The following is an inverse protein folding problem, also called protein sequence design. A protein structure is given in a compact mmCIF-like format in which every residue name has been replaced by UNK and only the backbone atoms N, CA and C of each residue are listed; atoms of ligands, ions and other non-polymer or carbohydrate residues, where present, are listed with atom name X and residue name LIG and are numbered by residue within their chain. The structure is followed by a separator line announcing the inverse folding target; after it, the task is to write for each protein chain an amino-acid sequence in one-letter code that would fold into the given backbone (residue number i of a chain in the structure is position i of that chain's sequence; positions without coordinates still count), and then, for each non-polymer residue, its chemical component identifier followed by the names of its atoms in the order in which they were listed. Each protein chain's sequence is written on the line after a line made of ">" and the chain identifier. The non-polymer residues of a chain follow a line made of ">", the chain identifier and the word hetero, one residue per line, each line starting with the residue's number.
data_IF_745948578887
#
_entry.id   IF_745948578887
#
_cell.length_a   1.000
_cell.length_b   1.000
_cell.length_c   1.000
_cell.angle_alpha   90.00
_cell.angle_beta   90.00
_cell.angle_gamma   90.00
#
_symmetry.space_group_name_H-M   'P 1'
#
loop_
_entity.id
_entity.type
_entity.pdbx_description
1 polymer ?
#
# COMPACT_ATOMS: atom_id res chain seq x y z
N UNK A 1 -43.22 -32.55 8.06
CA UNK A 1 -43.12 -32.48 9.61
C UNK A 1 -42.31 -31.33 9.66
N UNK A 2 -42.47 -29.99 9.60
CA UNK A 2 -41.35 -29.25 10.03
C UNK A 2 -41.46 -28.60 11.55
N UNK A 3 -40.52 -29.55 12.80
CA UNK A 3 -40.31 -28.77 13.83
C UNK A 3 -39.98 -27.49 13.59
N UNK A 4 -41.57 -26.84 14.48
CA UNK A 4 -41.34 -25.48 15.18
C UNK A 4 -40.62 -25.95 16.22
N UNK A 5 -39.16 -25.12 16.31
CA UNK A 5 -38.55 -24.39 17.51
C UNK A 5 -39.44 -22.95 17.84
N UNK A 6 -40.22 -23.69 19.19
CA UNK A 6 -40.52 -22.47 20.27
C UNK A 6 -39.30 -21.91 20.29
N UNK A 7 -38.97 -20.77 20.28
CA UNK A 7 -38.37 -19.69 20.60
C UNK A 7 -38.24 -19.28 22.12
N UNK A 8 -38.60 -19.67 23.37
CA UNK A 8 -39.16 -19.16 24.35
C UNK A 8 -38.65 -17.62 23.83
N UNK A 9 -39.13 -16.77 25.00
CA UNK A 9 -38.94 -15.62 25.13
C UNK A 9 -37.89 -15.67 26.70
N UNK A 10 -36.61 -15.41 26.16
CA UNK A 10 -35.80 -15.26 27.42
C UNK A 10 -35.62 -13.71 27.28
N UNK A 11 -36.08 -13.47 28.33
CA UNK A 11 -36.01 -11.73 29.12
C UNK A 11 -34.29 -11.50 29.28
N UNK A 12 -33.55 -12.43 28.74
CA UNK A 12 -31.87 -12.36 29.17
C UNK A 12 -31.80 -10.98 28.07
N UNK A 13 -31.83 -9.97 28.65
CA UNK A 13 -31.68 -8.95 28.39
C UNK A 13 -29.72 -8.38 27.89
N UNK A 14 -29.95 -8.43 26.65
CA UNK A 14 -28.43 -8.60 25.92
C UNK A 14 -27.85 -6.99 26.45
N UNK A 15 -26.90 -7.97 27.35
CA UNK A 15 -25.53 -7.36 28.37
C UNK A 15 -24.80 -6.69 27.83
N UNK A 16 -25.51 -5.72 26.96
CA UNK A 16 -24.05 -4.43 26.58
C UNK A 16 -24.08 -3.41 27.66
N UNK A 17 -23.95 -3.54 28.74
CA UNK A 17 -23.70 -2.36 29.49
C UNK A 17 -23.04 -1.10 28.36
N UNK A 18 -22.78 0.41 28.65
CA UNK A 18 -22.68 0.97 27.50
C UNK A 18 -20.88 0.86 27.66
N UNK A 19 -20.55 0.79 26.94
CA UNK A 19 -18.73 0.88 26.26
C UNK A 19 -18.29 1.89 27.00
N UNK A 20 -17.04 1.68 28.18
CA UNK A 20 -16.78 3.02 28.77
C UNK A 20 -16.48 3.69 27.68
N UNK A 21 -16.07 3.56 26.44
CA UNK A 21 -15.51 5.02 25.45
C UNK A 21 -16.74 5.90 24.87
N UNK A 22 -17.97 5.37 25.68
CA UNK A 22 -19.28 6.05 25.31
C UNK A 22 -19.72 6.75 26.52
N UNK A 23 -18.89 6.57 27.80
CA UNK A 23 -19.07 7.94 28.97
C UNK A 23 -18.76 9.18 28.85
N UNK A 24 -19.41 9.83 27.86
CA UNK A 24 -19.55 11.50 27.49
C UNK A 24 -20.49 11.84 28.53
N UNK A 25 -20.66 12.82 29.08
CA UNK A 25 -21.42 13.32 29.95
C UNK A 25 -22.91 12.99 29.55
N UNK A 26 -23.27 12.56 28.62
CA UNK A 26 -24.87 12.21 27.76
C UNK A 26 -25.55 11.42 28.89
N UNK A 27 -26.90 11.67 29.19
CA UNK A 27 -28.10 10.80 29.78
C UNK A 27 -28.81 10.11 28.69
N UNK A 28 -28.00 9.04 28.31
CA UNK A 28 -28.68 7.57 27.50
C UNK A 28 -29.99 7.13 27.38
N UNK A 29 -31.34 7.36 26.88
CA UNK A 29 -31.95 6.77 27.09
C UNK A 29 -33.09 5.80 26.70
N UNK A 30 -32.84 4.22 26.84
CA UNK A 30 -33.42 2.98 26.27
C UNK A 30 -34.72 3.14 25.41
N UNK A 31 -35.22 3.80 24.23
CA UNK A 31 -36.09 3.81 23.47
C UNK A 31 -36.42 2.52 22.58
N UNK A 32 -35.80 1.96 22.61
CA UNK A 32 -36.44 0.73 22.05
C UNK A 32 -37.69 -0.10 22.08
N UNK A 33 -38.19 -0.28 23.10
CA UNK A 33 -39.40 -0.67 23.24
C UNK A 33 -40.48 0.28 22.58
N UNK A 34 -40.20 1.35 23.02
CA UNK A 34 -41.47 2.40 22.21
C UNK A 34 -41.45 2.52 20.59
N UNK A 35 -40.43 2.30 20.04
CA UNK A 35 -39.70 2.65 18.61
C UNK A 35 -40.57 1.36 18.48
N UNK A 36 -40.10 0.49 18.85
CA UNK A 36 -40.82 -0.89 18.26
C UNK A 36 -42.44 -0.55 18.46
N UNK A 37 -42.99 -0.11 19.35
CA UNK A 37 -44.36 0.02 19.41
C UNK A 37 -44.86 0.71 18.02
N UNK A 38 -44.18 2.08 18.12
CA UNK A 38 -44.55 2.96 17.10
C UNK A 38 -44.70 2.28 15.73
N UNK A 39 -43.64 1.86 15.50
CA UNK A 39 -43.57 1.05 13.47
C UNK A 39 -44.45 -0.04 13.66
N UNK A 40 -45.36 -0.41 14.91
CA UNK A 40 -46.58 -1.40 14.01
C UNK A 40 -47.35 -0.46 13.60
N UNK A 41 -47.80 0.88 14.22
CA UNK A 41 -48.63 1.53 13.57
C UNK A 41 -48.65 1.83 11.97
N UNK A 42 -47.38 1.44 11.19
CA UNK A 42 -47.07 1.35 9.97
C UNK A 42 -47.50 0.58 8.95
N UNK A 43 -48.27 0.74 8.11
CA UNK A 43 -48.72 -0.54 7.12
C UNK A 43 -47.91 -0.47 5.75
N UNK A 44 -48.20 -2.17 5.32
CA UNK A 44 -46.97 -2.72 4.15
C UNK A 44 -46.98 -1.65 3.10
N UNK A 45 -45.91 -1.22 2.84
CA UNK A 45 -45.53 -0.25 1.96
C UNK A 45 -45.46 1.18 2.02
N UNK A 46 -45.16 1.21 3.34
CA UNK A 46 -45.58 3.34 4.14
C UNK A 46 -43.70 2.70 4.56
N UNK A 47 -43.15 4.24 4.10
CA UNK A 47 -42.17 4.43 4.46
C UNK A 47 -42.32 5.58 5.18
N UNK A 48 -41.17 5.75 6.56
CA UNK A 48 -41.52 7.29 7.33
C UNK A 48 -40.22 7.67 6.69
N UNK A 49 -39.84 8.79 6.44
CA UNK A 49 -38.66 9.23 6.36
C UNK A 49 -39.05 11.04 5.79
N UNK A 50 -37.79 11.79 6.09
CA UNK A 50 -37.86 13.32 5.93
C UNK A 50 -38.55 13.60 4.39
N UNK A 51 -39.04 14.74 4.70
CA UNK A 51 -40.13 15.13 3.12
C UNK A 51 -38.63 15.49 1.80
N UNK A 52 -37.85 15.90 2.33
CA UNK A 52 -36.61 16.34 1.23
C UNK A 52 -35.44 14.86 1.25
N UNK A 53 -35.97 13.59 1.63
CA UNK A 53 -34.63 12.94 1.60
C UNK A 53 -35.75 11.96 0.45
N UNK A 54 -34.70 11.53 -0.71
CA UNK A 54 -35.04 10.71 -1.92
C UNK A 54 -34.66 9.72 -1.70
N UNK A 55 -35.41 8.53 -2.07
CA UNK A 55 -35.18 7.38 -1.74
C UNK A 55 -34.19 6.72 -3.15
N UNK A 56 -33.99 7.69 -3.75
CA UNK A 56 -32.42 7.25 -4.56
C UNK A 56 -31.15 7.59 -3.93
N UNK A 57 -31.08 7.83 -2.79
CA UNK A 57 -29.91 8.14 -2.15
C UNK A 57 -30.24 7.21 -1.38
N UNK A 58 -31.14 6.26 -1.04
CA UNK A 58 -31.48 5.02 0.23
C UNK A 58 -30.85 4.31 -0.84
N UNK A 59 -30.34 3.99 -2.11
CA UNK A 59 -29.49 3.04 -2.90
C UNK A 59 -28.37 2.89 -2.56
N UNK A 60 -27.73 3.98 -2.16
CA UNK A 60 -26.29 3.69 -1.48
C UNK A 60 -25.84 3.42 -0.18
N UNK A 61 -27.11 3.28 0.25
CA UNK A 61 -27.01 2.68 2.02
C UNK A 61 -26.43 1.37 2.13
N UNK A 62 -25.60 1.18 3.27
CA UNK A 62 -25.15 0.05 3.76
C UNK A 62 -25.67 -0.54 4.49
N UNK A 63 -26.34 -2.06 4.60
CA UNK A 63 -27.05 -2.65 4.98
C UNK A 63 -25.68 -3.78 5.88
N UNK A 64 -25.95 -3.08 7.61
CA UNK A 64 -24.91 -4.12 8.46
C UNK A 64 -25.38 -5.51 8.59
N UNK A 65 -24.47 -6.46 9.03
CA UNK A 65 -24.77 -7.64 8.69
C UNK A 65 -24.35 -8.62 7.72
N UNK A 66 -24.80 -7.78 6.29
CA UNK A 66 -24.94 -8.60 5.06
C UNK A 66 -23.54 -8.91 4.81
N UNK A 67 -23.24 -10.05 4.48
CA UNK A 67 -21.72 -10.68 3.80
C UNK A 67 -20.98 -9.41 2.29
N UNK A 68 -21.93 -9.37 2.26
CA UNK A 68 -21.67 -8.69 0.64
C UNK A 68 -21.54 -6.92 0.79
N UNK A 69 -22.21 -6.32 1.68
CA UNK A 69 -22.57 -4.70 1.88
C UNK A 69 -21.51 -4.24 3.52
N UNK A 70 -21.87 -5.00 4.20
CA UNK A 70 -20.99 -4.45 5.33
C UNK A 70 -19.33 -5.29 5.28
N UNK A 71 -18.21 -3.99 5.49
CA UNK A 71 -16.58 -4.48 5.71
C UNK A 71 -16.31 -4.99 6.74
N UNK A 72 -17.22 -4.29 7.93
CA UNK A 72 -16.83 -4.77 9.43
C UNK A 72 -17.15 -6.67 9.47
N UNK A 73 -18.45 -7.24 8.75
CA UNK A 73 -18.46 -8.82 9.23
C UNK A 73 -17.27 -9.62 7.98
N UNK A 74 -16.34 -8.95 7.79
CA UNK A 74 -15.04 -9.76 7.10
C UNK A 74 -13.88 -9.54 8.27
N UNK A 75 -13.94 -8.30 7.94
CA UNK A 75 -12.70 -8.20 9.47
C UNK A 75 -12.85 -9.11 10.75
N UNK A 76 -13.72 -9.36 10.76
CA UNK A 76 -14.17 -10.34 11.87
C UNK A 76 -14.12 -11.75 11.17
N UNK A 77 -14.24 -12.26 9.79
CA UNK A 77 -13.85 -13.64 9.76
C UNK A 77 -12.59 -13.93 9.81
N UNK A 78 -11.71 -13.25 9.83
CA UNK A 78 -10.02 -13.67 9.67
C UNK A 78 -9.77 -14.18 11.44
N UNK A 79 -9.79 -15.53 12.01
CA UNK A 79 -9.58 -15.93 13.12
C UNK A 79 -7.63 -15.32 13.30
N UNK A 80 -7.09 -14.46 12.95
CA UNK A 80 -6.13 -13.82 13.53
C UNK A 80 -6.13 -12.27 13.65
N UNK A 81 -5.36 -12.31 15.14
CA UNK A 81 -5.24 -10.63 15.33
C UNK A 81 -3.94 -9.93 14.24
N UNK A 82 -5.13 -8.88 13.78
CA UNK A 82 -4.46 -7.86 12.93
C UNK A 82 -3.83 -6.75 14.05
N UNK A 83 -2.05 -6.74 13.40
CA UNK A 83 -1.16 -5.79 14.30
C UNK A 83 -1.02 -5.02 13.59
N UNK A 84 -1.09 -4.08 14.40
CA UNK A 84 -0.74 -2.53 13.39
C UNK A 84 1.13 -2.81 14.29
N UNK A 85 2.09 -1.78 13.23
CA UNK A 85 3.56 -2.04 13.60
C UNK A 85 3.85 -1.99 14.80
N UNK A 86 3.72 -1.25 15.70
CA UNK A 86 4.26 -1.20 17.15
C UNK A 86 4.36 -2.79 17.70
N UNK A 87 2.45 -3.26 17.89
CA UNK A 87 2.12 -4.49 18.26
C UNK A 87 3.21 -5.58 17.43
N UNK A 88 3.04 -5.23 16.20
CA UNK A 88 3.74 -6.60 15.57
C UNK A 88 5.85 -6.41 15.79
N UNK A 89 6.07 -5.63 16.52
CA UNK A 89 7.24 -5.69 16.47
C UNK A 89 7.59 -6.30 17.96
N UNK A 90 6.71 -5.86 18.65
CA UNK A 90 6.40 -6.34 20.60
C UNK A 90 5.92 -7.93 20.22
N UNK A 91 5.25 -8.05 19.59
CA UNK A 91 4.66 -9.78 19.36
C UNK A 91 5.87 -10.44 18.78
N UNK A 92 7.10 -10.04 17.89
CA UNK A 92 8.05 -10.17 17.25
C UNK A 92 7.61 -10.78 15.58
N UNK A 93 6.43 -10.67 15.26
CA UNK A 93 5.94 -10.81 13.96
C UNK A 93 6.89 -10.41 12.88
N UNK A 94 7.20 -8.95 13.30
CA UNK A 94 8.28 -8.47 12.34
C UNK A 94 9.56 -8.23 12.90
N UNK A 95 10.38 -8.06 12.46
CA UNK A 95 11.95 -8.12 12.80
C UNK A 95 12.18 -6.48 11.75
N UNK A 96 12.67 -5.80 12.45
CA UNK A 96 13.13 -4.14 12.70
C UNK A 96 14.72 -4.31 12.28
N UNK A 97 15.51 -5.16 12.59
CA UNK A 97 17.05 -5.34 12.35
C UNK A 97 17.24 -6.93 12.12
N UNK A 98 18.75 -7.11 11.77
CA UNK A 98 19.41 -8.19 11.20
C UNK A 98 17.99 -8.93 10.07
N UNK A 99 17.59 -8.36 9.41
CA UNK A 99 17.09 -8.49 8.08
C UNK A 99 17.93 -9.13 6.97
N UNK A 100 18.06 -10.65 6.54
CA UNK A 100 18.23 -11.07 5.73
C UNK A 100 18.21 -10.42 4.05
N UNK A 101 18.97 -10.59 3.36
CA UNK A 101 19.18 -10.25 2.18
C UNK A 101 17.64 -10.70 1.20
N UNK A 102 17.61 -12.18 1.30
CA UNK A 102 16.24 -12.53 0.70
C UNK A 102 14.71 -11.63 1.49
N UNK A 103 14.93 -11.28 2.87
CA UNK A 103 13.70 -10.53 3.55
C UNK A 103 13.56 -9.12 2.99
N UNK A 104 14.70 -8.53 2.45
CA UNK A 104 14.82 -7.26 2.36
C UNK A 104 14.56 -7.59 0.60
N UNK A 105 14.99 -7.88 -0.03
CA UNK A 105 14.73 -8.06 -1.89
C UNK A 105 12.89 -8.22 -1.36
N UNK A 106 12.14 -9.07 -0.89
CA UNK A 106 10.86 -9.46 -0.89
C UNK A 106 10.14 -8.22 -0.43
N UNK A 107 10.28 -8.02 0.84
CA UNK A 107 9.76 -6.49 1.12
C UNK A 107 9.63 -5.62 0.39
N UNK A 108 11.10 -5.32 -0.74
CA UNK A 108 11.11 -4.47 -1.41
C UNK A 108 10.05 -4.37 -2.66
N UNK A 109 9.93 -5.62 -3.33
CA UNK A 109 9.67 -6.36 -4.69
C UNK A 109 7.84 -6.15 -4.20
N UNK A 110 7.20 -6.61 -3.00
CA UNK A 110 6.00 -6.48 -2.85
C UNK A 110 5.96 -4.69 -2.43
N UNK A 111 6.36 -3.82 -1.92
CA UNK A 111 6.43 -2.46 -1.55
C UNK A 111 5.87 -1.66 -3.30
N UNK A 112 7.14 -2.33 -4.33
CA UNK A 112 6.90 -1.79 -5.85
C UNK A 112 5.41 -2.95 -6.29
N UNK A 113 5.28 -3.78 -6.32
CA UNK A 113 3.38 -4.09 -6.59
C UNK A 113 3.07 -3.10 -5.95
N UNK A 114 2.58 -3.10 -4.48
CA UNK A 114 1.86 -2.57 -4.14
C UNK A 114 1.53 -0.66 -4.83
N UNK A 115 2.87 0.06 -4.88
CA UNK A 115 2.94 1.33 -5.58
C UNK A 115 2.24 1.17 -7.07
N UNK A 116 2.53 0.00 -7.83
CA UNK A 116 1.98 -0.03 -9.24
C UNK A 116 0.51 -0.25 -8.71
N UNK A 117 -0.04 -0.91 -8.11
CA UNK A 117 -1.40 -1.59 -7.94
C UNK A 117 -2.23 0.13 -7.27
N UNK A 118 -1.56 1.19 -6.63
CA UNK A 118 -1.87 2.29 -6.55
C UNK A 118 -2.12 2.96 -7.39
N UNK A 119 -1.19 2.54 -8.53
CA UNK A 119 -0.81 4.08 -9.70
C UNK A 119 -2.27 3.44 -10.63
N UNK A 120 -2.72 2.51 -10.35
CA UNK A 120 -3.82 1.50 -11.39
C UNK A 120 -5.04 2.23 -10.78
N UNK A 121 -5.75 2.80 -9.77
CA UNK A 121 -6.43 3.33 -9.09
C UNK A 121 -6.97 2.86 -8.34
N UNK A 122 -6.51 1.74 -7.06
CA UNK A 122 -6.56 1.50 -5.74
C UNK A 122 -6.17 2.34 -5.00
N UNK A 123 -6.99 1.67 -3.44
CA UNK A 123 -6.58 2.83 -2.42
C UNK A 123 -5.14 2.75 -2.10
N UNK A 124 -4.57 3.82 -1.34
CA UNK A 124 -3.09 3.87 -0.66
C UNK A 124 -3.46 2.96 0.18
N UNK A 125 -4.17 2.88 1.28
CA UNK A 125 -4.77 2.29 2.45
C UNK A 125 -4.50 0.89 2.69
N UNK A 126 -5.09 0.34 1.26
CA UNK A 126 -5.54 -1.11 0.80
C UNK A 126 -3.91 -1.55 0.04
N UNK A 127 -2.86 -0.43 -0.73
CA UNK A 127 -2.13 -1.61 -1.13
C UNK A 127 -0.79 -0.61 -0.42
N UNK A 128 -0.54 0.21 -0.82
CA UNK A 128 1.40 0.80 -0.10
C UNK A 128 1.09 0.63 1.76
N UNK A 129 0.15 1.26 2.32
CA UNK A 129 -0.34 1.40 3.83
C UNK A 129 -0.69 0.51 4.22
N UNK A 130 -0.46 -1.34 2.94
CA UNK A 130 -0.30 -2.69 4.10
C UNK A 130 0.73 -2.79 4.35
N UNK A 131 1.87 -2.46 4.10
CA UNK A 131 3.32 -2.69 4.51
C UNK A 131 3.12 -1.40 5.94
N UNK A 132 3.41 -2.47 7.04
CA UNK A 132 3.68 -1.48 8.38
C UNK A 132 5.09 -1.00 8.32
N UNK A 133 6.25 -1.57 7.90
CA UNK A 133 7.30 -0.32 7.57
C UNK A 133 7.00 0.99 7.33
N UNK A 134 6.19 1.46 6.52
CA UNK A 134 6.01 2.68 6.02
C UNK A 134 5.24 3.40 6.82
N UNK A 135 4.59 3.09 7.74
CA UNK A 135 4.00 3.55 8.95
C UNK A 135 5.08 4.69 10.02
N UNK A 136 5.54 3.71 10.91
CA UNK A 136 6.86 4.69 11.51
C UNK A 136 8.44 4.52 10.73
N UNK A 137 9.13 4.70 10.07
CA UNK A 137 10.21 3.98 9.55
C UNK A 137 11.76 4.78 10.65
N UNK A 138 11.02 5.21 11.61
CA UNK A 138 11.66 5.64 12.47
C UNK A 138 12.76 4.55 13.39
N UNK A 139 11.56 3.80 13.72
CA UNK A 139 12.05 2.67 14.51
C UNK A 139 12.63 1.53 13.60
N UNK A 140 12.59 1.69 12.35
CA UNK A 140 13.81 0.99 11.33
C UNK A 140 14.87 0.60 11.54
N UNK A 141 15.71 -0.23 12.24
CA UNK A 141 17.39 -0.24 12.32
C UNK A 141 17.85 -0.40 11.20
N UNK A 142 17.23 -1.42 10.09
CA UNK A 142 17.93 -1.95 9.35
C UNK A 142 18.30 -0.59 8.58
N UNK A 143 19.24 -0.53 7.82
CA UNK A 143 19.53 0.93 6.92
C UNK A 143 18.93 0.78 5.75
N UNK A 144 19.44 -0.08 5.01
CA UNK A 144 18.83 -0.39 4.04
C UNK A 144 17.04 -0.03 3.61
N UNK A 145 16.39 -0.71 4.70
CA UNK A 145 14.97 -0.67 4.58
C UNK A 145 14.23 0.54 4.93
N UNK A 146 15.07 1.37 6.15
CA UNK A 146 14.87 2.67 6.48
C UNK A 146 15.06 3.60 5.08
N UNK A 147 15.73 3.50 4.56
CA UNK A 147 16.41 4.51 3.73
C UNK A 147 15.07 4.26 2.50
N UNK A 148 14.77 2.65 2.52
CA UNK A 148 13.82 2.41 1.52
C UNK A 148 12.67 2.97 1.36
N UNK A 149 11.89 2.64 2.51
CA UNK A 149 10.75 2.85 3.67
C UNK A 149 10.30 4.75 3.26
N UNK A 150 11.29 5.37 3.37
CA UNK A 150 11.38 6.49 3.42
C UNK A 150 11.33 7.11 2.04
N UNK A 151 12.28 6.42 0.81
CA UNK A 151 12.16 6.92 0.01
C UNK A 151 10.92 6.16 -1.24
N UNK A 152 10.40 5.43 -0.74
CA UNK A 152 8.79 4.94 -1.31
C UNK A 152 7.76 5.93 -0.88
N UNK A 153 7.85 6.34 0.38
CA UNK A 153 7.01 7.53 1.10
C UNK A 153 6.63 8.89 -0.05
N UNK A 154 8.16 9.03 0.13
CA UNK A 154 8.65 10.48 -0.63
C UNK A 154 8.14 9.66 -2.62
N UNK A 155 7.97 8.91 -3.01
CA UNK A 155 7.56 8.65 -4.52
C UNK A 155 5.90 8.83 -4.22
N UNK A 156 5.49 8.29 -3.12
CA UNK A 156 4.34 8.41 -3.14
C UNK A 156 3.61 9.95 -3.29
N UNK A 157 4.13 10.66 -2.55
CA UNK A 157 3.70 11.95 -2.00
C UNK A 157 3.87 12.67 -3.53
N UNK A 158 5.35 12.62 -4.23
CA UNK A 158 5.03 13.64 -5.13
C UNK A 158 4.31 13.11 -6.16
N UNK A 159 4.08 11.73 -6.72
CA UNK A 159 3.37 11.22 -7.66
C UNK A 159 2.02 12.02 -7.19
N UNK A 160 1.38 11.25 -5.90
CA UNK A 160 0.03 12.08 -5.66
C UNK A 160 -0.22 13.65 -6.10
N UNK A 161 1.11 14.70 -5.50
CA UNK A 161 1.05 15.77 -5.75
C UNK A 161 1.20 16.51 -7.18
N UNK A 162 1.70 15.80 -7.99
CA UNK A 162 1.50 15.71 -9.60
C UNK A 162 0.36 15.64 -10.10
N UNK A 163 -0.31 14.40 -9.77
CA UNK A 163 -1.58 13.93 -10.24
C UNK A 163 -2.87 14.49 -10.01
N UNK A 164 -2.53 14.83 -8.30
CA UNK A 164 -3.36 16.25 -8.05
C UNK A 164 -3.31 17.54 -9.01
N UNK A 165 -2.24 18.17 -9.50
CA UNK A 165 -1.50 19.22 -9.62
C UNK A 165 -2.23 18.79 -10.95
N UNK A 166 -2.24 18.12 -11.90
CA UNK A 166 -3.00 18.07 -13.08
C UNK A 166 -4.18 18.25 -13.53
N UNK A 167 -4.97 17.68 -11.97
CA UNK A 167 -6.62 17.29 -11.75
C UNK A 167 -7.00 16.93 -13.15
N UNK A 168 -6.45 15.80 -13.98
CA UNK A 168 -6.85 15.03 -14.94
C UNK A 168 -7.39 13.83 -14.65
N UNK A 169 -7.72 13.46 -13.78
CA UNK A 169 -8.63 11.49 -13.16
C UNK A 169 -9.77 12.04 -12.36
N UNK A 170 -10.53 10.93 -12.57
CA UNK A 170 -11.55 10.62 -11.85
C UNK A 170 -11.54 10.20 -10.65
N UNK A 171 -12.13 9.17 -9.51
CA UNK A 171 -11.94 8.86 -8.75
C UNK A 171 -12.10 7.02 -8.82
N UNK A 172 -12.47 6.77 -10.31
CA UNK A 172 -12.36 5.81 -10.64
C UNK A 172 -10.87 5.08 -11.03
N UNK A 173 -9.56 6.24 -12.12
CA UNK A 173 -8.81 6.47 -12.53
C UNK A 173 -7.59 6.39 -11.46
N UNK A 174 -7.41 7.13 -10.33
CA UNK A 174 -6.78 7.59 -8.98
C UNK A 174 -7.22 7.72 -7.73
N UNK A 175 -6.98 6.90 -6.95
CA UNK A 175 -7.06 7.50 -6.00
C UNK A 175 -6.09 8.06 -4.78
N UNK A 176 -6.62 9.34 -4.65
CA UNK A 176 -5.77 10.11 -4.25
C UNK A 176 -5.23 10.75 -2.68
N UNK A 177 -6.35 10.03 -1.83
CA UNK A 177 -6.64 9.87 -0.42
C UNK A 177 -5.58 9.33 0.56
N UNK A 178 -5.18 10.03 0.88
CA UNK A 178 -4.02 9.67 2.32
C UNK A 178 -4.34 8.71 3.28
N UNK A 179 -5.55 8.76 3.97
CA UNK A 179 -6.48 8.17 4.97
C UNK A 179 -5.43 9.01 6.09
N UNK A 180 -4.91 10.42 6.37
CA UNK A 180 -4.17 10.99 7.72
C UNK A 180 -2.94 9.90 7.69
N UNK A 181 -2.27 9.23 7.06
CA UNK A 181 -1.14 8.91 6.97
C UNK A 181 0.36 9.85 6.49
N UNK A 182 1.40 9.89 7.15
CA UNK A 182 2.25 11.15 7.24
C UNK A 182 2.91 10.37 5.63
N UNK A 183 3.80 11.18 4.96
CA UNK A 183 4.74 10.94 3.53
C UNK A 183 5.91 11.40 4.06
N UNK A 184 6.31 10.67 5.15
CA UNK A 184 7.92 11.36 5.65
C UNK A 184 8.17 12.50 5.65
N UNK A 185 7.25 13.39 5.86
CA UNK A 185 7.41 15.07 5.46
C UNK A 185 8.33 15.70 6.65
N UNK A 186 8.76 14.87 7.83
CA UNK A 186 9.60 15.26 8.83
C UNK A 186 11.14 15.08 8.17
N UNK A 187 11.18 14.82 7.06
CA UNK A 187 12.86 14.36 6.27
C UNK A 187 12.84 14.84 4.95
N UNK A 188 13.77 15.64 4.66
CA UNK A 188 13.96 16.65 3.29
C UNK A 188 14.04 15.40 2.45
N UNK A 189 13.63 16.03 1.11
CA UNK A 189 14.34 14.84 0.12
C UNK A 189 15.82 14.46 -0.50
N UNK A 190 16.41 15.86 0.02
CA UNK A 190 18.08 15.64 0.00
C UNK A 190 18.33 14.65 0.90
N UNK A 191 18.01 14.59 2.09
CA UNK A 191 18.49 13.77 2.65
C UNK A 191 18.07 12.22 3.05
N UNK A 192 16.74 12.12 2.57
CA UNK A 192 16.33 10.85 1.87
C UNK A 192 17.26 9.65 0.50
N UNK A 193 17.81 10.98 -0.35
CA UNK A 193 18.29 10.44 -1.72
C UNK A 193 19.37 10.40 -0.80
N UNK A 194 20.51 11.15 0.18
CA UNK A 194 21.55 11.16 0.58
C UNK A 194 21.63 9.59 1.44
N UNK A 195 20.53 9.21 1.96
CA UNK A 195 20.96 7.83 2.85
C UNK A 195 20.31 6.76 1.90
N UNK A 196 20.02 6.82 0.57
CA UNK A 196 19.63 6.16 -0.62
C UNK A 196 21.13 5.63 -0.99
N UNK A 197 21.88 7.00 -1.25
CA UNK A 197 23.10 6.57 -1.83
C UNK A 197 24.18 6.23 -1.52
N UNK A 198 23.90 6.64 0.40
CA UNK A 198 24.85 6.31 1.30
C UNK A 198 24.96 4.32 1.34
N UNK A 199 23.60 4.03 1.27
CA UNK A 199 23.44 2.44 1.19
C UNK A 199 23.62 1.53 0.15
N UNK A 200 23.35 2.13 -0.68
CA UNK A 200 23.94 2.25 -2.84
C UNK A 200 25.40 1.86 -2.66
N UNK A 201 25.83 3.07 -1.97
CA UNK A 201 27.75 2.92 -2.14
C UNK A 201 28.41 1.90 -1.33
N UNK A 202 27.51 1.54 0.06
CA UNK A 202 27.70 0.43 1.26
C UNK A 202 27.75 -1.19 -0.18
N UNK A 203 26.24 -1.24 -0.25
CA UNK A 203 25.86 -2.53 -1.13
C UNK A 203 26.74 -2.55 -2.33
N UNK A 204 27.06 -1.81 -3.18
CA UNK A 204 28.17 -1.68 -3.91
C UNK A 204 30.00 -2.34 -3.59
N UNK A 205 30.55 -1.58 -2.03
CA UNK A 205 31.33 -2.44 -1.74
C UNK A 205 31.43 -3.49 -1.62
N UNK A 206 30.15 -4.72 -1.46
CA UNK A 206 29.58 -5.66 -0.63
C UNK A 206 29.86 -6.45 -1.92
N UNK A 207 29.11 -5.54 -3.30
CA UNK A 207 29.44 -6.72 -4.68
C UNK A 207 30.49 -6.50 -4.83
N UNK A 208 31.60 -5.71 -5.09
CA UNK A 208 33.30 -5.55 -5.01
C UNK A 208 33.79 -6.81 -4.55
N UNK A 209 33.45 -6.83 -3.02
CA UNK A 209 33.88 -7.68 -2.50
C UNK A 209 33.70 -9.05 -2.32
N UNK A 210 32.72 -9.53 -2.96
CA UNK A 210 32.03 -10.95 -2.99
C UNK A 210 32.13 -11.42 -4.76
N UNK A 211 32.76 -10.35 -5.34
CA UNK A 211 32.79 -10.76 -6.93
C UNK A 211 34.54 -11.79 -6.85
N UNK A 212 33.95 -12.59 -7.64
CA UNK A 212 35.05 -13.89 -8.09
C UNK A 212 35.99 -13.56 -8.85
N UNK A 213 37.37 -13.86 -8.91
CA UNK A 213 38.34 -13.35 -9.35
C UNK A 213 38.59 -14.43 -10.87
N UNK A 214 38.84 -14.15 -11.73
CA UNK A 214 38.74 -14.90 -13.05
C UNK A 214 39.74 -16.44 -12.87
N UNK A 215 39.19 -17.04 -13.27
CA UNK A 215 39.35 -18.70 -12.79
C UNK A 215 39.27 -18.98 -11.83
N UNK A 216 38.24 -18.69 -10.53
CA UNK A 216 38.07 -19.43 -9.68
C UNK A 216 36.82 -20.49 -9.64
N UNK A 217 36.38 -21.26 -9.72
CA UNK A 217 35.67 -22.08 -9.19
C UNK A 217 34.50 -21.33 -7.62
N UNK A 218 33.28 -21.47 -7.94
CA UNK A 218 32.82 -20.62 -6.80
C UNK A 218 32.27 -22.17 -6.12
N UNK A 219 31.70 -21.66 -4.67
CA UNK A 219 31.13 -22.15 -3.69
C UNK A 219 29.76 -21.99 -3.96
N UNK A 220 28.58 -23.03 -4.02
CA UNK A 220 27.76 -22.64 -4.90
C UNK A 220 26.86 -21.14 -3.40
N UNK A 221 27.32 -21.28 -2.37
CA UNK A 221 26.84 -20.14 -1.49
C UNK A 221 27.45 -18.79 -1.39
N UNK A 222 28.44 -18.90 -1.92
CA UNK A 222 28.87 -17.64 -2.28
C UNK A 222 28.54 -16.47 -3.21
N UNK A 223 28.45 -17.62 -4.31
CA UNK A 223 28.16 -17.79 -5.85
C UNK A 223 26.32 -16.80 -5.13
N UNK A 224 25.69 -17.33 -4.27
CA UNK A 224 23.97 -16.96 -3.78
C UNK A 224 23.94 -16.06 -3.43
N UNK A 225 25.28 -15.50 -2.46
CA UNK A 225 25.20 -14.51 -1.80
C UNK A 225 25.47 -13.06 -2.32
N UNK A 226 26.76 -13.30 -3.39
CA UNK A 226 26.72 -12.02 -4.19
C UNK A 226 25.33 -11.76 -5.00
N UNK A 227 24.71 -12.81 -5.56
CA UNK A 227 23.89 -12.36 -6.32
C UNK A 227 22.37 -11.85 -5.56
N UNK A 228 22.57 -12.41 -3.93
CA UNK A 228 21.50 -11.10 -3.47
C UNK A 228 22.10 -10.06 -3.08
N UNK A 229 23.25 -9.42 -2.68
CA UNK A 229 23.39 -8.63 -2.77
C UNK A 229 23.54 -7.56 -4.32
N UNK A 230 23.77 -8.08 -5.25
CA UNK A 230 23.43 -7.44 -6.69
C UNK A 230 21.80 -6.85 -6.85
N UNK A 231 21.22 -8.02 -6.40
CA UNK A 231 19.53 -7.73 -6.26
C UNK A 231 18.95 -6.76 -5.80
N UNK A 232 19.67 -6.82 -4.44
CA UNK A 232 19.57 -5.62 -3.72
C UNK A 232 20.35 -4.34 -4.05
N UNK A 233 20.92 -4.11 -4.57
CA UNK A 233 22.13 -3.07 -5.25
C UNK A 233 21.00 -2.38 -6.08
N UNK A 234 20.21 -3.36 -7.06
CA UNK A 234 19.92 -3.17 -8.61
C UNK A 234 18.37 -2.38 -7.82
N UNK A 235 17.81 -2.78 -6.30
CA UNK A 235 16.71 -2.03 -6.49
C UNK A 235 16.78 -0.64 -5.48
N UNK A 236 17.31 -0.78 -4.65
CA UNK A 236 18.21 0.65 -3.81
C UNK A 236 18.35 1.53 -4.91
N UNK A 237 19.26 1.16 -5.76
CA UNK A 237 19.53 2.25 -6.86
C UNK A 237 18.67 2.84 -7.59
N UNK A 238 17.94 2.02 -8.00
CA UNK A 238 16.58 1.97 -8.84
C UNK A 238 15.83 2.84 -8.03
N UNK A 239 15.31 2.61 -6.79
CA UNK A 239 14.61 3.56 -6.15
C UNK A 239 15.44 4.98 -5.80
N UNK A 240 16.51 4.91 -5.92
CA UNK A 240 17.30 6.32 -5.50
C UNK A 240 16.89 6.78 -6.97
N UNK A 241 17.13 6.54 -8.16
CA UNK A 241 16.85 7.24 -9.75
C UNK A 241 15.57 7.29 -9.66
N UNK A 242 14.39 6.98 -9.65
CA UNK A 242 13.47 6.93 -9.67
C UNK A 242 12.59 8.32 -8.62
N UNK A 243 13.41 8.16 -7.37
CA UNK A 243 13.06 8.97 -6.63
C UNK A 243 13.78 10.45 -7.10
N UNK A 244 15.01 10.57 -7.45
CA UNK A 244 16.03 11.75 -7.71
C UNK A 244 15.08 11.99 -9.00
N UNK A 245 14.69 11.27 -10.41
CA UNK A 245 14.00 11.58 -11.03
C UNK A 245 12.93 12.87 -10.98
N UNK A 246 11.91 12.03 -10.12
CA UNK A 246 10.57 12.91 -9.64
C UNK A 246 10.94 14.03 -9.04
N UNK A 247 11.80 14.21 -8.05
CA UNK A 247 12.24 15.52 -7.68
C UNK A 247 12.98 16.46 -8.30
N UNK A 248 13.26 15.89 -9.54
CA UNK A 248 13.81 16.85 -10.75
C UNK A 248 12.54 17.34 -11.77
N UNK A 249 11.83 16.80 -11.45
CA UNK A 249 10.76 17.24 -12.36
C UNK A 249 9.75 18.00 -11.44
N UNK A 250 9.95 18.24 -10.37
CA UNK A 250 9.44 19.71 -9.48
C UNK A 250 10.19 20.77 -9.90
N UNK A 251 11.77 20.68 -10.25
CA UNK A 251 12.40 22.39 -10.68
C UNK A 251 11.45 22.63 -11.64
N UNK A 252 11.86 23.87 -11.91
CA UNK A 252 10.64 24.62 -12.83
C UNK A 252 11.43 24.98 -14.40
N UNK A 253 12.64 24.31 -14.55
CA UNK A 253 13.53 24.89 -15.59
C UNK A 253 13.73 23.67 -16.08
N UNK A 254 12.90 23.93 -17.46
CA UNK A 254 13.37 23.19 -18.96
C UNK A 254 14.72 22.20 -19.10
N UNK A 255 15.94 22.57 -18.40
CA UNK A 255 16.89 21.67 -18.30
C UNK A 255 16.76 20.79 -17.49
N UNK A 256 15.73 21.10 -16.37
CA UNK A 256 15.51 19.63 -15.48
C UNK A 256 14.83 18.39 -16.15
N UNK A 257 13.97 18.64 -17.50
CA UNK A 257 13.60 17.58 -18.06
C UNK A 257 14.65 16.74 -18.64
N UNK A 258 15.97 17.39 -19.56
CA UNK A 258 16.80 16.48 -19.75
C UNK A 258 17.58 15.69 -18.82
N UNK A 259 17.93 16.42 -17.78
CA UNK A 259 18.31 15.66 -16.55
C UNK A 259 16.90 14.17 -16.13
N UNK A 260 16.02 14.50 -16.17
CA UNK A 260 14.90 13.46 -15.58
C UNK A 260 15.43 12.64 -16.84
N UNK A 261 15.32 12.89 -18.13
CA UNK A 261 15.38 11.74 -18.68
C UNK A 261 16.61 11.10 -18.50
N UNK A 262 17.61 11.09 -18.59
CA UNK A 262 18.83 10.62 -17.93
C UNK A 262 18.72 9.86 -16.70
N UNK A 263 17.78 9.85 -15.74
CA UNK A 263 17.83 9.57 -14.36
C UNK A 263 16.62 8.50 -14.99
N UNK A 264 15.71 8.86 -15.27
CA UNK A 264 14.95 7.28 -16.09
C UNK A 264 15.76 6.36 -17.21
N UNK A 265 16.34 6.82 -17.80
CA UNK A 265 17.32 6.14 -19.00
C UNK A 265 18.29 5.18 -17.55
N UNK A 266 18.53 5.55 -16.91
CA UNK A 266 19.61 5.12 -15.68
C UNK A 266 18.97 4.13 -15.10
N UNK A 267 17.06 4.22 -14.78
CA UNK A 267 16.54 3.46 -14.19
C UNK A 267 16.34 2.78 -14.72
N UNK A 268 15.77 2.46 -16.00
CA UNK A 268 15.53 1.78 -16.80
C UNK A 268 16.69 0.63 -17.19
N UNK A 269 17.82 0.96 -17.74
CA UNK A 269 18.99 -0.52 -17.46
C UNK A 269 19.39 -0.98 -16.56
N UNK A 270 18.26 -0.79 -15.05
CA UNK A 270 18.34 -1.69 -14.17
C UNK A 270 17.40 -3.00 -14.16
N UNK A 271 16.16 -2.34 -14.93
CA UNK A 271 15.03 -3.74 -14.84
C UNK A 271 15.44 -4.64 -15.41
N UNK A 272 16.12 -5.14 -16.38
CA UNK A 272 16.45 -6.18 -16.80
C UNK A 272 17.02 -7.17 -15.73
N UNK A 273 18.04 -6.45 -14.81
CA UNK A 273 18.36 -7.25 -13.31
C UNK A 273 17.61 -7.36 -12.23
N UNK A 274 16.12 -6.26 -12.13
CA UNK A 274 15.75 -6.52 -10.92
C UNK A 274 14.83 -8.55 -11.58
N UNK A 275 14.73 -8.20 -12.56
CA UNK A 275 13.44 -9.45 -13.02
C UNK A 275 13.98 -10.55 -13.12
N UNK A 276 15.48 -10.16 -13.34
CA UNK A 276 16.68 -11.63 -13.23
C UNK A 276 16.89 -12.25 -11.79
N UNK A 277 16.40 -11.60 -10.86
CA UNK A 277 16.77 -11.41 -9.50
C UNK A 277 15.39 -11.67 -8.75
N UNK A 278 14.56 -11.28 -9.57
CA UNK A 278 13.04 -11.56 -8.31
C UNK A 278 13.02 -12.88 -7.63
N UNK A 279 13.50 -14.18 -7.98
CA UNK A 279 13.55 -15.26 -7.19
C UNK A 279 14.60 -15.52 -6.17
N UNK A 280 15.50 -14.28 -5.71
CA UNK A 280 16.55 -13.97 -4.74
C UNK A 280 15.44 -13.86 -3.64
N UNK A 281 14.42 -12.83 -3.53
CA UNK A 281 13.75 -12.35 -2.33
C UNK A 281 12.82 -13.46 -2.28
N UNK A 282 12.21 -13.71 -0.54
CA UNK A 282 11.13 -14.28 -0.12
C UNK A 282 10.17 -13.85 -0.90
N UNK A 283 9.31 -15.48 -1.18
CA UNK A 283 8.17 -14.65 -2.10
C UNK A 283 6.96 -14.92 -0.75
N UNK A 284 5.70 -14.20 -1.27
CA UNK A 284 4.53 -14.68 -0.75
C UNK A 284 3.85 -16.32 -0.63
N UNK A 285 3.67 -16.61 0.61
CA UNK A 285 2.55 -17.18 0.76
C UNK A 285 1.98 -17.77 0.01
N UNK A 286 1.73 -18.33 -1.14
CA UNK A 286 0.34 -18.54 -2.33
C UNK A 286 -0.98 -19.24 -1.08
N UNK A 287 -0.67 -19.49 -0.41
CA UNK A 287 -1.73 -20.49 0.45
C UNK A 287 -2.74 -19.60 1.54
N UNK A 288 -3.43 -19.02 1.33
CA UNK A 288 -4.97 -18.39 2.29
C UNK A 288 -6.19 -17.92 1.78
N UNK A 289 -6.72 -18.53 1.64
CA UNK A 289 -8.49 -18.69 1.98
C UNK A 289 -9.30 -17.30 1.47
N UNK A 290 -9.76 -17.01 0.41
CA UNK A 290 -10.39 -15.95 0.20
C UNK A 290 -10.35 -14.44 0.00
N UNK A 291 -9.56 -14.43 -0.63
CA UNK A 291 -9.16 -12.63 -0.71
C UNK A 291 -8.00 -12.36 -2.03
N UNK A 292 -7.18 -13.26 -2.21
CA UNK A 292 -5.57 -13.38 -3.23
C UNK A 292 -4.70 -11.74 -2.61
N UNK A 293 -4.55 -11.70 -1.03
CA UNK A 293 -3.74 -10.73 -0.97
C UNK A 293 -2.44 -11.67 -0.53
N UNK A 294 -0.90 -11.30 -1.02
CA UNK A 294 -0.19 -12.19 -0.62
C UNK A 294 0.06 -11.88 1.29
N UNK A 295 0.15 -12.75 2.09
CA UNK A 295 0.46 -12.80 3.47
C UNK A 295 2.10 -12.68 3.53
N UNK A 296 2.84 -11.66 3.20
CA UNK A 296 3.96 -11.42 3.70
C UNK A 296 4.90 -10.89 4.86
N UNK A 297 6.00 -10.88 5.38
CA UNK A 297 6.24 -10.52 6.51
C UNK A 297 6.51 -8.94 6.62
N UNK A 298 5.87 -7.99 7.48
CA UNK A 298 5.69 -7.16 7.13
C UNK A 298 4.42 -6.31 6.51
N UNK A 299 3.42 -7.55 5.90
CA UNK A 299 2.00 -6.82 4.87
C UNK A 299 0.87 -6.59 5.77
N UNK A 300 -0.02 -6.37 6.23
CA UNK A 300 -1.07 -6.39 6.63
C UNK A 300 -2.62 -5.90 5.75
N UNK A 301 -3.06 -6.57 4.98
CA UNK A 301 -4.01 -6.33 4.26
C UNK A 301 -5.08 -5.68 4.99
N UNK A 302 -5.24 -5.64 6.19
CA UNK A 302 -6.85 -5.72 7.48
C UNK A 302 -6.50 -4.75 7.84
N UNK A 303 -5.15 -4.53 8.31
CA UNK A 303 -4.48 -3.35 8.63
C UNK A 303 -5.11 -1.77 8.63
N UNK A 304 -5.55 -1.47 7.88
CA UNK A 304 -6.27 -0.22 7.31
C UNK A 304 -8.06 -0.36 6.96
N UNK A 305 -8.58 -1.48 7.29
CA UNK A 305 -10.01 -2.09 6.81
C UNK A 305 -11.13 -0.73 7.62
N UNK A 306 -11.00 0.11 8.32
CA UNK A 306 -11.38 0.86 9.44
C UNK A 306 -11.33 2.43 9.06
N UNK A 307 -10.64 2.62 8.29
CA UNK A 307 -9.97 3.65 7.74
C UNK A 307 -10.75 4.16 6.02
N UNK A 308 -11.48 2.85 5.59
CA UNK A 308 -11.83 2.79 3.98
C UNK A 308 -13.39 3.18 4.25
N UNK A 309 -13.57 4.29 3.34
CA UNK A 309 -15.06 4.63 3.69
C UNK A 309 -16.17 3.67 3.59
N UNK A 310 -17.62 3.50 4.51
CA UNK A 310 -18.48 3.09 4.42
C UNK A 310 -19.08 2.20 2.96
N UNK A 311 -18.26 1.23 1.96
CA UNK A 311 -18.31 0.75 0.64
C UNK A 311 -18.54 -0.70 1.03
N UNK A 312 -19.37 -1.42 -0.42
CA UNK A 312 -19.08 -2.65 -1.11
C UNK A 312 -17.64 -3.02 -0.02
N UNK A 313 -17.51 -4.31 0.03
CA UNK A 313 -16.33 -4.75 0.48
C UNK A 313 -15.09 -5.19 -1.00
N UNK A 314 -14.87 -4.06 -1.46
CA UNK A 314 -13.55 -4.59 -2.53
C UNK A 314 -12.46 -4.09 -1.97
N UNK A 315 -11.46 -5.45 -2.87
CA UNK A 315 -10.09 -5.60 -2.48
C UNK A 315 -9.05 -5.27 -2.97
N UNK A 316 -7.85 -4.48 -3.17
CA UNK A 316 -6.88 -4.47 -3.99
C UNK A 316 -6.00 -5.90 -4.38
N UNK A 317 -5.98 -6.11 -5.57
CA UNK A 317 -5.79 -7.28 -6.16
C UNK A 317 -4.30 -6.91 -6.36
N UNK A 318 -3.56 -6.83 -5.44
CA UNK A 318 -1.79 -7.05 -5.87
C UNK A 318 -0.97 -6.94 -7.40
N UNK A 319 -0.43 -6.53 -7.89
CA UNK A 319 -0.10 -7.02 -9.58
C UNK A 319 1.08 -8.24 -8.97
N UNK A 320 1.64 -8.98 -10.13
CA UNK A 320 2.37 -10.02 -9.34
C UNK A 320 3.80 -9.27 -9.70
N UNK A 321 5.05 -9.81 -9.17
CA UNK A 321 6.36 -9.57 -9.38
C UNK A 321 7.15 -9.36 -10.89
N UNK A 322 6.22 -10.37 -12.06
CA UNK A 322 7.00 -10.53 -12.93
C UNK A 322 5.93 -9.03 -13.81
N UNK A 323 5.07 -8.95 -13.65
CA UNK A 323 4.08 -7.63 -14.29
C UNK A 323 4.96 -6.11 -13.42
N UNK A 324 5.32 -6.67 -12.34
CA UNK A 324 6.02 -5.16 -12.18
C UNK A 324 6.95 -4.66 -12.61
N UNK A 325 7.85 -5.10 -12.93
CA UNK A 325 9.07 -4.76 -14.00
C UNK A 325 8.24 -4.49 -15.17
N UNK A 326 7.03 -4.95 -16.18
CA UNK A 326 6.61 -4.55 -17.24
C UNK A 326 6.15 -3.11 -17.24
N UNK A 327 5.39 -3.36 -16.11
CA UNK A 327 4.65 -1.66 -15.73
C UNK A 327 6.16 -0.94 -15.73
N UNK A 328 6.96 -0.93 -14.96
CA UNK A 328 7.38 -0.01 -14.69
C UNK A 328 8.44 0.91 -16.18
N UNK A 329 8.87 -0.89 -16.76
CA UNK A 329 9.52 -0.01 -17.94
C UNK A 329 8.54 0.79 -19.09
N UNK A 330 7.06 -0.08 -19.34
CA UNK A 330 6.21 1.03 -20.00
C UNK A 330 6.18 3.16 -18.94
N UNK A 331 5.99 2.76 -17.89
CA UNK A 331 5.58 3.69 -17.22
C UNK A 331 7.51 4.68 -17.68
N UNK A 332 8.60 3.88 -17.49
CA UNK A 332 9.63 4.89 -17.67
C UNK A 332 9.44 5.46 -19.37
N UNK A 333 9.11 4.76 -20.84
CA UNK A 333 8.63 4.76 -21.61
C UNK A 333 8.12 6.04 -21.81
N UNK A 334 6.91 6.26 -21.28
CA UNK A 334 5.89 7.11 -21.17
C UNK A 334 6.79 8.69 -20.75
N UNK A 335 7.19 8.27 -19.61
CA UNK A 335 7.82 9.71 -19.09
C UNK A 335 8.68 10.09 -19.84
N UNK A 336 9.59 8.79 -20.97
CA UNK A 336 10.69 9.68 -21.49
C UNK A 336 10.28 10.26 -22.88
N UNK A 337 8.85 9.95 -23.20
CA UNK A 337 7.92 10.54 -24.43
C UNK A 337 7.56 11.79 -23.68
N UNK A 338 7.45 11.73 -22.78
CA UNK A 338 6.68 13.52 -21.79
C UNK A 338 8.37 14.10 -21.78
N UNK A 339 8.93 13.82 -21.52
CA UNK A 339 10.05 14.52 -21.67
C UNK A 339 10.78 15.41 -22.99
N UNK A 340 10.23 14.62 -23.84
CA UNK A 340 10.54 15.03 -25.65
C UNK A 340 10.10 16.14 -25.84
N UNK A 341 8.30 16.42 -24.99
CA UNK A 341 7.71 17.54 -25.46
C UNK A 341 8.83 19.38 -25.69
N UNK A 342 9.85 19.08 -25.13
CA UNK A 342 10.42 19.93 -25.06
C UNK A 342 11.23 20.13 -26.04
N UNK A 343 11.26 19.55 -26.82
CA UNK A 343 12.18 18.99 -28.07
C UNK A 343 11.03 19.41 -29.36
N UNK A 344 9.89 19.98 -29.29
CA UNK A 344 8.81 19.90 -30.33
C UNK A 344 8.28 21.29 -30.57
N UNK A 345 8.87 21.47 -31.81
CA UNK A 345 9.11 23.14 -32.58
C UNK A 345 7.81 23.72 -32.66
N UNK A 346 6.73 22.29 -33.14
CA UNK A 346 5.48 22.88 -33.18
C UNK A 346 4.44 21.96 -33.37
N UNK A 347 2.99 22.25 -33.15
CA UNK A 347 2.26 21.29 -32.71
C UNK A 347 1.56 20.50 -33.58
N UNK A 348 2.22 20.30 -34.71
CA UNK A 348 1.85 19.38 -35.90
C UNK A 348 3.03 18.26 -35.80
N UNK A 349 3.92 18.36 -35.19
CA UNK A 349 5.09 17.35 -35.17
C UNK A 349 5.42 16.59 -34.10
N UNK A 350 3.92 16.46 -33.36
CA UNK A 350 3.38 15.83 -32.31
C UNK A 350 3.12 14.30 -32.65
#
# INVERSE_FOLDING_TARGET
>A
MVMKSAVEDDDAGWGMGIPEKMKSNANWVNITHEFKGACKELNLGELLHDKLFGLFEAMSAIEMMDPKMDAGMIGNQVNRKVLNFEQAIKEGAIKVKDLSLPELIGIIDTCFCCLITWLEGHSLAQTVFTCLYVHNPDLIEEPALKAFALGILKVCDIAREKVNKAAVFEEEDFQAMTYGFKMANNVTDLRVTGMLKDVEDELQRKVKSTRSRQGEQRVPEVELEHQQFLALFNRIKFTRLLLTALITFTKKETSSAGEAQKLVAQAADLLSAIHSSIQHGIQSQNDTTKGDHPIMMGFEPLVNQRLLPPTFPRYAKIIKREDMVAYFSKLIERIKTVCDVINTTNLHGI
#
